data_IF_704359419385
#
_entry.id   IF_704359419385
#
_cell.length_a   1.000
_cell.length_b   1.000
_cell.length_c   1.000
_cell.angle_alpha   90.00
_cell.angle_beta   90.00
_cell.angle_gamma   90.00
#
_symmetry.space_group_name_H-M   'P 1'
#
loop_
_entity.id
_entity.type
_entity.pdbx_description
1 polymer ?
#
# COMPACT_ATOMS: atom_id res chain seq x y z
N UNK A 1 -14.81 -0.17 7.14
CA UNK A 1 -15.90 0.16 7.11
C UNK A 1 -17.07 -0.25 8.14
N UNK A 2 -17.98 0.67 8.34
CA UNK A 2 -19.52 0.12 8.84
C UNK A 2 -20.66 0.60 7.81
N UNK A 3 -21.32 -0.25 8.38
CA UNK A 3 -22.88 0.06 8.09
C UNK A 3 -23.88 0.25 9.54
N UNK A 4 -24.90 1.34 9.25
CA UNK A 4 -25.39 1.45 11.01
C UNK A 4 -27.13 1.44 9.71
N UNK A 5 -27.64 0.43 10.04
CA UNK A 5 -29.26 0.26 10.01
C UNK A 5 -30.17 0.30 11.05
N UNK A 6 -31.01 1.12 11.02
CA UNK A 6 -32.36 1.26 11.54
C UNK A 6 -33.17 -0.07 11.71
N UNK A 7 -33.42 -0.69 12.64
CA UNK A 7 -34.78 -1.51 12.96
C UNK A 7 -35.48 -1.28 13.93
N UNK A 8 -36.88 -1.44 13.11
CA UNK A 8 -37.96 -1.27 13.64
C UNK A 8 -39.19 -2.35 13.50
N UNK A 9 -39.76 -2.81 14.53
CA UNK A 9 -40.57 -3.40 14.92
C UNK A 9 -42.28 -3.02 14.57
N UNK A 10 -43.47 -4.27 13.93
CA UNK A 10 -44.59 -3.64 13.93
C UNK A 10 -45.34 -4.47 14.13
N UNK A 11 -46.37 -4.76 14.87
CA UNK A 11 -47.40 -5.87 14.92
C UNK A 11 -48.41 -5.33 14.27
N UNK A 12 -49.56 -6.44 13.58
CA UNK A 12 -50.19 -6.72 12.77
C UNK A 12 -51.70 -6.52 13.72
N UNK A 13 -51.64 -5.68 14.54
CA UNK A 13 -53.03 -5.22 16.03
C UNK A 13 -53.53 -4.18 14.85
N UNK A 14 -54.52 -3.51 15.33
CA UNK A 14 -55.67 -2.50 14.64
C UNK A 14 -56.11 -1.52 15.84
N UNK A 15 -55.51 -0.37 16.02
CA UNK A 15 -53.88 -0.31 14.91
C UNK A 15 -53.02 -0.59 15.69
N UNK A 16 -52.24 -1.01 14.78
CA UNK A 16 -51.03 -1.38 15.15
C UNK A 16 -50.15 -0.55 16.27
N UNK A 17 -49.01 -1.66 17.00
CA UNK A 17 -48.10 -1.00 17.57
C UNK A 17 -46.64 -0.99 17.13
N UNK A 18 -46.16 -0.19 17.20
CA UNK A 18 -44.75 -0.04 17.16
C UNK A 18 -44.03 0.25 17.90
N UNK A 19 -42.52 -0.08 18.00
CA UNK A 19 -41.28 0.37 18.51
C UNK A 19 -41.14 1.85 18.77
N UNK A 20 -41.07 2.53 19.72
CA UNK A 20 -41.03 3.59 19.90
C UNK A 20 -39.76 4.10 19.42
N UNK A 21 -38.43 3.47 19.79
CA UNK A 21 -36.94 3.97 19.67
C UNK A 21 -36.85 2.60 18.29
N UNK A 22 -36.78 3.01 17.23
CA UNK A 22 -35.67 1.59 16.61
C UNK A 22 -34.10 1.64 16.98
N UNK A 23 -33.78 0.03 17.27
CA UNK A 23 -32.76 -0.11 17.31
C UNK A 23 -32.00 -0.05 16.03
N UNK A 24 -30.79 -0.12 16.17
CA UNK A 24 -29.61 0.17 15.72
C UNK A 24 -28.67 -1.23 15.41
N UNK A 25 -28.39 -1.57 13.96
CA UNK A 25 -27.64 -2.62 13.70
C UNK A 25 -26.62 -1.78 13.05
N UNK A 26 -25.25 -2.12 13.75
CA UNK A 26 -24.20 -2.01 13.50
C UNK A 26 -23.60 -3.30 12.69
N UNK A 27 -23.23 -2.79 11.38
CA UNK A 27 -22.70 -4.40 10.52
C UNK A 27 -21.39 -3.36 10.43
N UNK A 28 -20.03 -4.44 10.73
CA UNK A 28 -18.69 -4.36 10.34
C UNK A 28 -18.03 -4.87 9.08
N UNK A 29 -17.32 -4.74 8.44
CA UNK A 29 -17.39 -5.15 6.86
C UNK A 29 -15.66 -5.37 7.39
N UNK A 30 -15.25 -6.73 7.33
CA UNK A 30 -14.52 -7.38 7.77
C UNK A 30 -13.57 -7.10 6.21
N UNK A 31 -12.30 -7.15 6.18
CA UNK A 31 -11.64 -6.22 4.52
C UNK A 31 -11.19 -8.12 4.54
N UNK A 32 -10.91 -8.58 3.35
CA UNK A 32 -9.99 -9.36 2.65
C UNK A 32 -8.63 -9.20 2.09
N UNK A 33 -7.98 -9.49 1.74
CA UNK A 33 -7.07 -9.25 0.70
C UNK A 33 -7.31 -10.01 -0.51
N UNK A 34 -8.06 -8.90 -1.49
CA UNK A 34 -8.35 -9.30 -2.50
C UNK A 34 -8.08 -7.98 -3.78
N UNK A 35 -7.58 -6.87 -3.57
CA UNK A 35 -6.86 -6.04 -3.96
C UNK A 35 -5.10 -6.18 -4.54
N UNK A 36 -4.92 -6.29 -5.56
CA UNK A 36 -3.33 -6.57 -6.21
C UNK A 36 -2.85 -5.03 -5.85
N UNK A 37 -1.90 -4.75 -5.24
CA UNK A 37 -0.38 -4.23 -4.77
C UNK A 37 -0.31 -3.59 -6.53
N UNK A 38 -0.48 -2.23 -6.47
CA UNK A 38 0.13 -1.87 -8.16
C UNK A 38 1.82 -0.61 -8.38
N UNK A 39 2.75 -0.93 -8.74
CA UNK A 39 3.27 0.15 -9.10
C UNK A 39 2.87 1.73 -9.67
N UNK A 40 2.72 2.94 -9.20
CA UNK A 40 2.58 4.28 -9.46
C UNK A 40 2.75 4.64 -11.17
N UNK A 41 4.39 3.89 -11.51
CA UNK A 41 4.89 4.32 -12.80
C UNK A 41 5.16 2.41 -13.27
N UNK A 42 5.10 1.95 -14.13
CA UNK A 42 5.23 0.59 -14.81
C UNK A 42 7.06 0.58 -15.16
N UNK A 43 7.92 2.13 -15.33
CA UNK A 43 9.27 2.46 -15.23
C UNK A 43 9.76 3.38 -14.54
N UNK A 44 10.76 3.02 -13.38
CA UNK A 44 11.63 4.09 -13.05
C UNK A 44 12.47 4.28 -13.84
N UNK A 45 13.27 5.99 -13.79
CA UNK A 45 14.51 5.81 -15.12
C UNK A 45 14.51 7.20 -13.61
N UNK A 46 15.86 6.89 -13.77
CA UNK A 46 17.24 7.68 -12.98
C UNK A 46 18.64 7.77 -13.40
N UNK A 47 19.11 8.88 -13.67
CA UNK A 47 20.38 9.06 -14.22
C UNK A 47 21.38 9.40 -12.89
N UNK A 48 22.18 8.61 -12.53
CA UNK A 48 23.83 8.36 -11.59
C UNK A 48 24.38 8.85 -12.43
N UNK A 49 25.58 10.00 -11.24
CA UNK A 49 26.95 9.80 -11.62
C UNK A 49 27.71 9.04 -11.14
N UNK A 50 28.66 8.35 -11.17
CA UNK A 50 29.75 7.47 -11.52
C UNK A 50 30.30 7.52 -9.89
N UNK A 51 30.78 8.57 -9.60
CA UNK A 51 31.53 8.98 -8.73
C UNK A 51 30.81 9.63 -7.78
N UNK A 52 29.26 8.94 -7.53
CA UNK A 52 28.59 9.14 -5.86
C UNK A 52 29.14 8.43 -5.13
N UNK A 53 29.00 8.55 -3.63
CA UNK A 53 28.99 8.10 -2.99
C UNK A 53 27.87 6.96 -2.20
N UNK A 54 28.31 6.27 -1.47
CA UNK A 54 27.18 5.16 -0.65
C UNK A 54 26.21 5.86 0.30
N UNK A 55 24.92 5.75 -0.24
CA UNK A 55 23.86 5.77 0.42
C UNK A 55 23.03 7.82 -0.07
N UNK A 56 23.29 7.87 -1.83
CA UNK A 56 22.86 8.76 -2.34
C UNK A 56 21.35 8.79 -2.93
N UNK A 57 20.62 9.49 -2.87
CA UNK A 57 19.36 8.97 -2.87
C UNK A 57 19.23 9.10 -4.38
N UNK A 58 18.84 7.88 -5.60
CA UNK A 58 18.40 7.65 -6.44
C UNK A 58 17.19 7.99 -7.15
N UNK A 59 16.37 7.40 -6.92
CA UNK A 59 14.72 7.32 -6.99
C UNK A 59 13.65 7.18 -5.54
N UNK A 60 12.58 7.39 -5.64
CA UNK A 60 11.89 6.82 -4.69
C UNK A 60 10.41 5.59 -5.40
N UNK A 61 10.39 5.01 -5.74
CA UNK A 61 8.92 4.04 -5.83
C UNK A 61 7.86 4.20 -5.26
N UNK A 62 6.74 4.01 -5.47
CA UNK A 62 5.83 4.31 -4.97
C UNK A 62 4.50 3.26 -5.28
N UNK A 63 3.91 2.34 -4.85
CA UNK A 63 2.69 1.45 -4.59
C UNK A 63 1.59 1.75 -3.89
N UNK A 64 0.64 1.55 -4.79
CA UNK A 64 -0.74 1.85 -3.71
C UNK A 64 -1.05 0.25 -3.55
N UNK A 65 -2.04 0.30 -2.68
CA UNK A 65 -2.82 -1.24 -2.21
C UNK A 65 -4.44 -0.52 -1.91
N UNK A 66 -5.34 -1.08 -2.70
CA UNK A 66 -6.86 -0.49 -2.29
C UNK A 66 -7.45 -0.92 -1.51
N UNK A 67 -6.93 -2.58 -0.70
CA UNK A 67 -7.18 -2.90 0.50
C UNK A 67 -7.07 -2.43 2.08
N UNK A 68 -7.67 -2.74 3.02
CA UNK A 68 -7.61 -1.96 4.37
C UNK A 68 -6.87 -2.40 5.70
N UNK A 69 -6.57 -1.92 5.65
CA UNK A 69 -5.43 -2.02 7.51
C UNK A 69 -3.88 -2.80 7.07
N UNK A 70 -4.24 -3.60 7.73
CA UNK A 70 -3.28 -4.21 7.43
C UNK A 70 -2.70 -5.39 5.99
N UNK A 71 -4.16 -5.53 5.36
CA UNK A 71 -3.64 -6.18 4.02
C UNK A 71 -3.10 -5.01 3.17
N UNK A 72 -3.40 -3.53 3.43
CA UNK A 72 -3.04 -2.73 2.64
C UNK A 72 -1.54 -2.01 2.51
N UNK A 73 -0.52 -3.03 4.11
CA UNK A 73 0.61 -2.60 4.63
C UNK A 73 1.35 -3.16 3.42
N UNK A 74 2.59 -2.04 2.67
CA UNK A 74 3.18 -1.99 1.87
C UNK A 74 4.76 -2.37 2.36
N UNK A 75 5.46 -3.50 2.08
CA UNK A 75 7.00 -3.18 1.66
C UNK A 75 8.01 -3.76 0.42
N UNK A 76 8.84 -2.90 0.63
CA UNK A 76 9.13 -2.71 -0.63
C UNK A 76 11.06 -3.75 -0.68
N UNK A 77 11.14 -4.57 -1.79
CA UNK A 77 12.42 -5.11 -1.50
C UNK A 77 12.93 -5.13 -3.18
N UNK A 78 14.70 -5.09 -3.28
CA UNK A 78 14.96 -5.80 -4.41
C UNK A 78 15.56 -6.83 -4.45
N UNK A 79 15.82 -7.42 -5.80
CA UNK A 79 16.18 -8.29 -6.49
C UNK A 79 18.01 -8.54 -6.05
N UNK A 80 18.18 -9.59 -5.51
CA UNK A 80 19.27 -9.77 -4.93
C UNK A 80 20.60 -9.36 -5.48
N UNK A 81 20.50 -9.88 -6.80
CA UNK A 81 21.25 -9.14 -7.65
C UNK A 81 22.38 -7.65 -8.28
N UNK A 82 20.74 -7.15 -7.79
CA UNK A 82 20.76 -5.34 -7.81
C UNK A 82 21.17 -5.13 -6.16
N UNK A 83 21.43 -6.04 -5.28
CA UNK A 83 21.71 -5.17 -3.76
C UNK A 83 23.24 -5.08 -3.71
N UNK A 84 23.81 -5.59 -4.22
CA UNK A 84 25.23 -5.35 -5.00
C UNK A 84 25.56 -3.88 -5.02
N UNK A 85 24.49 -2.72 -5.91
CA UNK A 85 25.21 -1.84 -6.59
C UNK A 85 23.65 -0.91 -5.59
N UNK A 86 22.82 -1.15 -5.23
CA UNK A 86 22.02 -0.58 -4.81
C UNK A 86 21.10 -0.89 -3.55
N UNK A 87 20.02 -0.45 -2.51
CA UNK A 87 19.31 -0.59 -1.53
C UNK A 87 18.01 0.17 -1.57
N UNK A 88 17.11 -0.07 -1.15
CA UNK A 88 15.49 0.19 -0.77
C UNK A 88 15.17 -0.28 0.75
N UNK A 89 14.52 1.16 0.81
CA UNK A 89 14.34 1.50 2.18
C UNK A 89 12.81 0.83 1.70
N UNK A 90 12.40 -0.51 3.03
CA UNK A 90 11.07 -1.34 2.98
C UNK A 90 10.14 -0.67 3.30
N UNK A 91 10.43 0.87 3.75
CA UNK A 91 8.70 1.62 4.19
C UNK A 91 8.75 2.72 3.08
N UNK A 92 9.56 3.58 2.48
CA UNK A 92 9.77 4.18 1.81
C UNK A 92 9.63 4.25 0.42
N UNK A 93 10.45 2.82 -0.23
CA UNK A 93 10.52 2.76 -1.56
C UNK A 93 11.27 3.78 -2.13
N UNK A 94 12.57 4.08 -1.20
CA UNK A 94 13.83 4.92 -1.55
C UNK A 94 14.67 3.82 -2.19
N UNK A 95 15.02 4.11 -2.88
CA UNK A 95 16.49 3.37 -3.88
C UNK A 95 17.56 4.12 -3.39
N UNK A 96 18.52 4.00 -2.91
CA UNK A 96 19.97 4.65 -2.82
C UNK A 96 21.26 3.97 -3.42
N UNK A 97 22.28 4.54 -3.36
CA UNK A 97 23.69 3.96 -3.56
C UNK A 97 23.68 2.98 -2.83
N UNK A 98 24.12 1.80 -2.86
CA UNK A 98 25.29 1.33 -1.65
C UNK A 98 26.19 0.95 -1.95
N UNK A 99 27.12 1.01 -3.16
CA UNK A 99 28.35 1.21 -3.56
C UNK A 99 28.35 2.32 -4.70
N UNK A 100 29.62 3.15 -4.31
CA UNK A 100 30.03 3.16 -5.68
C UNK A 100 30.10 3.03 -6.97
N UNK A 101 29.16 3.69 -7.74
CA UNK A 101 29.18 2.61 -9.70
C UNK A 101 30.46 3.31 -10.32
N UNK A 102 31.12 2.21 -10.99
CA UNK A 102 31.92 2.59 -11.59
C UNK A 102 31.46 2.15 -13.31
N UNK A 103 31.45 2.73 -13.83
CA UNK A 103 30.97 3.09 -15.31
C UNK A 103 31.41 1.64 -16.44
N UNK A 104 32.68 1.85 -16.06
CA UNK A 104 33.75 0.93 -16.73
C UNK A 104 33.81 -0.58 -16.14
N UNK A 105 32.75 -0.65 -15.39
CA UNK A 105 32.02 -2.44 -14.72
C UNK A 105 31.01 -2.26 -15.08
N UNK A 106 29.95 -1.47 -14.68
CA UNK A 106 29.00 -1.32 -14.38
C UNK A 106 27.44 -0.09 -15.98
N UNK A 107 28.07 -0.84 -17.11
CA UNK A 107 27.39 -0.27 -18.36
C UNK A 107 26.02 -0.24 -18.50
N UNK A 108 24.99 -1.13 -17.78
CA UNK A 108 23.77 -1.80 -17.56
C UNK A 108 23.53 -2.43 -16.53
N UNK A 109 22.48 -1.96 -15.97
CA UNK A 109 21.91 -2.65 -14.82
C UNK A 109 19.83 -3.09 -15.16
#
# INVERSE_FOLDING_TARGET
DSYHIQISCKDVGSPPLEIESPKVLTVNITDINDNTLMFLNNLYTANIDENRDAGQLIVQVLAQDADIGTNSEISYSIQKEAQEYIRINSRSGIISTNSPFDREKNTTL
#
